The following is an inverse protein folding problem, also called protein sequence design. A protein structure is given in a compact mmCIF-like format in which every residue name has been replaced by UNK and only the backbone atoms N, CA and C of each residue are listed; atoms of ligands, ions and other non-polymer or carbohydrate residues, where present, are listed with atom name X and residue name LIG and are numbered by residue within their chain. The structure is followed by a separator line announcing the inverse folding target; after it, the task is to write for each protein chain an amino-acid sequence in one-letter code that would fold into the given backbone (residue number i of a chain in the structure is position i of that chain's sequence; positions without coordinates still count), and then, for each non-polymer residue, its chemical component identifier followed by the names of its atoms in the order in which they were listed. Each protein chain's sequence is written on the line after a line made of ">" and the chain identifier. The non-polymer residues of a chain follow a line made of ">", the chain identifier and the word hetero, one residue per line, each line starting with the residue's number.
data_IF_792534384062
#
_entry.id   IF_792534384062
#
_cell.length_a   1.000
_cell.length_b   1.000
_cell.length_c   1.000
_cell.angle_alpha   90.00
_cell.angle_beta   90.00
_cell.angle_gamma   90.00
#
_symmetry.space_group_name_H-M   'P 1'
#
loop_
_entity.id
_entity.type
_entity.pdbx_description
1 polymer ?
#
# COMPACT_ATOMS: atom_id res chain seq x y z
N UNK A 1 13.54 8.91 -1.35
CA UNK A 1 14.27 7.75 -1.22
C UNK A 1 13.97 6.24 -1.16
N UNK A 2 14.25 5.30 -1.00
CA UNK A 2 13.51 4.66 -1.68
C UNK A 2 12.34 4.24 -1.00
N UNK A 3 12.29 4.17 0.17
CA UNK A 3 11.36 4.32 1.32
C UNK A 3 9.83 4.95 0.30
N UNK A 4 10.31 6.19 0.04
CA UNK A 4 8.94 7.14 0.08
C UNK A 4 8.86 6.98 -1.30
N UNK A 5 9.43 6.68 -2.26
CA UNK A 5 9.08 5.99 -3.67
C UNK A 5 8.05 4.89 -3.21
N UNK A 6 8.10 3.99 -2.56
CA UNK A 6 7.22 2.57 -2.39
C UNK A 6 6.05 3.37 -1.68
N UNK A 7 5.66 4.35 -0.61
CA UNK A 7 5.01 5.20 0.03
C UNK A 7 3.60 5.73 -1.21
N UNK A 8 4.78 6.37 -1.58
CA UNK A 8 4.09 7.14 -2.72
C UNK A 8 3.44 6.22 -4.13
N UNK A 9 4.03 5.06 -3.69
CA UNK A 9 3.07 3.90 -5.07
C UNK A 9 1.54 3.66 -4.61
N UNK A 10 2.48 3.24 -3.04
CA UNK A 10 1.16 2.94 -2.21
C UNK A 10 -0.14 3.61 -2.43
N UNK A 11 0.28 4.76 -2.40
CA UNK A 11 -1.05 5.80 -1.99
C UNK A 11 -1.18 6.03 -3.51
N UNK A 12 -0.95 6.06 -4.40
CA UNK A 12 -1.54 6.30 -5.54
C UNK A 12 -2.43 4.97 -5.80
N UNK A 13 -1.82 3.41 -5.66
CA UNK A 13 -2.69 2.46 -5.82
C UNK A 13 -4.08 3.11 -4.81
N UNK A 14 -4.12 3.35 -3.69
CA UNK A 14 -4.89 3.21 -3.00
C UNK A 14 -6.19 4.09 -3.96
N UNK A 15 -5.91 5.22 -4.46
CA UNK A 15 -6.24 6.41 -4.82
C UNK A 15 -7.40 5.91 -6.24
N UNK A 16 -6.36 4.65 -6.64
CA UNK A 16 -7.29 4.17 -8.06
C UNK A 16 -8.17 3.10 -7.61
N UNK A 17 -8.36 2.26 -6.48
CA UNK A 17 -8.47 1.41 -5.94
C UNK A 17 -10.02 2.19 -4.84
N UNK A 18 -9.74 3.38 -4.38
CA UNK A 18 -11.02 4.15 -3.80
C UNK A 18 -11.77 4.79 -5.10
N UNK A 19 -11.29 4.74 -6.72
CA UNK A 19 -12.41 5.29 -7.60
C UNK A 19 -13.40 4.24 -7.76
N UNK A 20 -12.69 2.74 -7.85
CA UNK A 20 -13.88 1.50 -7.22
C UNK A 20 -14.70 1.08 -6.63
N UNK A 21 -14.28 1.55 -5.67
CA UNK A 21 -14.76 1.10 -4.35
C UNK A 21 -14.50 2.08 -3.30
N UNK A 22 -15.41 3.34 -3.39
CA UNK A 22 -15.17 4.07 -2.02
C UNK A 22 -15.62 3.84 -0.58
N UNK A 23 -14.70 4.29 0.48
CA UNK A 23 -15.06 3.72 1.87
C UNK A 23 -14.18 3.01 2.12
N UNK A 24 -13.33 1.86 1.14
CA UNK A 24 -12.71 0.79 1.80
C UNK A 24 -11.32 1.48 2.49
N UNK A 25 -11.28 2.06 2.62
CA UNK A 25 -9.92 2.86 2.93
C UNK A 25 -10.41 4.23 4.00
N UNK A 26 -9.88 4.45 5.04
CA UNK A 26 -10.05 5.62 5.95
C UNK A 26 -9.53 6.85 5.15
N UNK A 27 -10.45 8.07 5.56
CA UNK A 27 -10.12 9.37 4.20
C UNK A 27 -8.56 9.54 5.16
N UNK A 28 -7.95 9.76 6.13
CA UNK A 28 -7.04 9.98 6.46
C UNK A 28 -5.87 8.87 6.28
N UNK A 29 -6.30 8.56 4.87
CA UNK A 29 -4.74 6.83 4.62
C UNK A 29 -3.63 7.55 4.60
N UNK A 30 -3.67 8.46 3.43
CA UNK A 30 -2.04 9.29 3.04
C UNK A 30 -1.03 9.52 4.46
N UNK A 31 -1.58 10.08 5.79
CA UNK A 31 -1.04 10.13 6.63
C UNK A 31 -0.83 8.54 7.60
N UNK A 32 -1.78 7.72 7.47
CA UNK A 32 -1.82 6.80 8.19
C UNK A 32 -0.95 5.18 7.38
N UNK A 33 -0.90 5.40 5.83
CA UNK A 33 0.12 4.46 5.38
C UNK A 33 1.42 4.63 6.08
N UNK A 34 1.62 6.36 5.50
CA UNK A 34 3.14 6.28 6.05
C UNK A 34 3.55 6.45 7.88
N UNK A 35 2.66 6.74 8.76
CA UNK A 35 2.46 6.19 10.28
C UNK A 35 2.82 5.02 10.08
N UNK A 36 2.26 4.19 9.63
CA UNK A 36 1.99 2.55 9.79
C UNK A 36 3.06 1.48 9.39
N UNK A 37 3.51 2.43 8.35
CA UNK A 37 4.66 1.67 7.64
C UNK A 37 5.36 0.90 8.48
N UNK A 38 5.75 -0.34 7.90
CA UNK A 38 6.44 -1.12 8.34
C UNK A 38 7.64 -1.73 7.34
N UNK A 39 8.77 -1.76 7.25
CA UNK A 39 9.57 -2.59 5.81
C UNK A 39 9.76 -3.59 5.73
N UNK A 40 9.76 -4.13 7.53
CA UNK A 40 9.79 -5.53 7.34
C UNK A 40 7.97 -6.39 7.27
N UNK A 41 7.27 -5.70 6.82
CA UNK A 41 6.24 -6.16 6.62
C UNK A 41 6.22 -6.82 5.17
N UNK A 42 6.51 -7.59 4.43
CA UNK A 42 6.54 -8.13 3.32
C UNK A 42 6.77 -9.47 3.00
N UNK A 43 6.28 -9.70 1.74
CA UNK A 43 6.87 -11.36 1.19
C UNK A 43 6.72 -11.20 -0.21
N UNK A 44 7.60 -12.46 -0.41
CA UNK A 44 8.00 -12.54 -1.87
C UNK A 44 6.82 -13.81 -3.01
N UNK A 45 6.40 -13.06 -4.23
CA UNK A 45 6.08 -14.10 -4.85
C UNK A 45 6.50 -13.96 -6.22
N UNK A 46 5.99 -14.70 -6.71
CA UNK A 46 6.87 -14.89 -8.49
C UNK A 46 6.61 -13.86 -9.44
N UNK A 47 5.49 -13.03 -9.07
CA UNK A 47 5.51 -11.60 -9.93
C UNK A 47 6.03 -10.51 -9.37
N UNK A 48 6.30 -10.81 -8.14
CA UNK A 48 6.82 -9.79 -7.07
C UNK A 48 6.81 -9.75 -5.54
N UNK A 49 6.87 -8.31 -5.01
CA UNK A 49 7.07 -8.13 -3.64
C UNK A 49 5.63 -7.42 -3.15
N UNK A 50 4.98 -7.98 -2.42
CA UNK A 50 3.77 -8.24 -1.77
C UNK A 50 4.16 -7.09 -0.22
N UNK A 51 3.51 -5.97 -0.13
CA UNK A 51 3.88 -5.24 0.39
C UNK A 51 2.16 -5.13 1.69
N UNK A 52 2.54 -5.22 2.93
CA UNK A 52 0.92 -5.43 3.31
C UNK A 52 0.86 -4.45 4.93
N UNK A 53 0.06 -4.47 5.08
CA UNK A 53 -0.65 -3.43 6.29
C UNK A 53 -1.25 -4.42 7.61
N UNK A 54 -1.41 -4.15 8.48
CA UNK A 54 -1.66 -4.74 9.63
C UNK A 54 -3.37 -4.15 9.58
N UNK A 55 -4.40 -4.97 9.69
CA UNK A 55 -6.16 -4.73 9.75
C UNK A 55 -5.86 -3.45 10.79
N UNK A 56 -6.97 -2.79 10.14
CA UNK A 56 -7.15 -1.50 10.99
C UNK A 56 -6.14 -0.32 10.62
N UNK A 57 -5.10 -0.72 10.41
CA UNK A 57 -4.15 0.61 10.23
C UNK A 57 -4.41 1.43 9.11
N UNK A 58 -4.96 1.14 8.38
CA UNK A 58 -5.01 2.04 7.01
C UNK A 58 -6.58 1.91 6.31
N UNK A 59 -7.52 0.97 7.09
CA UNK A 59 -8.73 0.78 6.66
C UNK A 59 -9.58 -0.08 7.60
N UNK A 60 -10.75 0.35 7.00
CA UNK A 60 -11.93 -0.82 8.26
C UNK A 60 -11.33 -2.37 8.42
N UNK A 61 -12.22 -2.70 9.38
CA UNK A 61 -12.03 -3.91 9.37
C UNK A 61 -12.52 -5.20 8.36
N UNK A 62 -13.36 -4.58 8.10
CA UNK A 62 -14.46 -5.32 6.59
C UNK A 62 -13.25 -4.93 5.22
N UNK A 63 -12.33 -4.53 5.35
CA UNK A 63 -11.82 -4.45 4.26
C UNK A 63 -10.51 -5.35 4.08
N UNK A 64 -10.69 -6.67 5.75
CA UNK A 64 -9.30 -7.21 5.29
C UNK A 64 -8.09 -6.76 5.91
N UNK A 65 -6.92 -7.34 5.46
CA UNK A 65 -5.31 -6.91 5.42
C UNK A 65 -5.29 -5.98 3.83
N UNK A 66 -4.71 -4.82 4.41
CA UNK A 66 -4.42 -4.14 3.09
C UNK A 66 -3.18 -4.80 2.40
N UNK A 67 -3.13 -5.16 0.98
CA UNK A 67 -2.18 -5.80 0.38
C UNK A 67 -1.70 -5.16 -0.89
N UNK A 68 -0.33 -5.04 -1.57
CA UNK A 68 0.17 -4.15 -2.58
C UNK A 68 1.01 -5.09 -3.27
N UNK A 69 0.53 -5.42 -4.42
CA UNK A 69 2.17 -5.96 -4.84
C UNK A 69 2.48 -5.17 -5.81
N UNK A 70 3.99 -5.07 -5.78
CA UNK A 70 4.83 -4.41 -6.47
C UNK A 70 5.36 -5.27 -7.17
N UNK A 71 5.13 -5.53 -8.46
CA UNK A 71 5.73 -6.34 -9.37
C UNK A 71 7.28 -6.17 -9.63
N UNK A 72 8.68 -7.20 -10.60
CA UNK A 72 9.55 -6.78 -9.74
C UNK A 72 9.71 -6.18 -11.52
N UNK A 73 9.27 -5.65 -12.73
CA UNK A 73 9.14 -4.64 -13.49
C UNK A 73 8.46 -3.79 -13.58
N UNK A 74 8.22 -3.24 -12.11
CA UNK A 74 7.46 -1.63 -11.63
C UNK A 74 9.14 -0.62 -11.67
N UNK A 75 8.45 0.10 -11.95
CA UNK A 75 9.98 1.28 -11.93
C UNK A 75 9.48 2.34 -11.06
N UNK A 76 9.56 1.98 -9.71
CA UNK A 76 9.58 2.74 -8.78
C UNK A 76 9.96 4.12 -8.00
N UNK A 77 11.41 3.29 -8.57
CA UNK A 77 12.49 4.24 -7.73
C UNK A 77 12.91 4.85 -9.10
N UNK A 78 12.36 4.70 -9.97
CA UNK A 78 12.79 5.60 -11.57
C UNK A 78 13.07 7.01 -11.46
N UNK A 79 13.47 7.61 -11.84
CA UNK A 79 13.11 9.39 -11.51
C UNK A 79 14.61 10.03 -12.44
#
# INVERSE_FOLDING_TARGET
>A
SYIHDIQNWIQLEIAERLKANPGTYFDNYPQLLRNSFHPENFYMTPEGIVIYYQQYDIAPYSSGIPEFLLPFDANVSES
#
